data_IF_895932517220
#
_entry.id   IF_895932517220
#
_cell.length_a   1.000
_cell.length_b   1.000
_cell.length_c   1.000
_cell.angle_alpha   90.00
_cell.angle_beta   90.00
_cell.angle_gamma   90.00
#
_symmetry.space_group_name_H-M   'P 1'
#
loop_
_entity.id
_entity.type
_entity.pdbx_description
1 polymer ?
#
# COMPACT_ATOMS: atom_id res chain seq x y z
N UNK A 1 -15.83 28.96 -44.55
CA UNK A 1 -16.87 27.69 -43.58
C UNK A 1 -16.24 28.29 -41.84
N UNK A 2 -17.13 28.90 -41.75
CA UNK A 2 -16.97 29.38 -39.83
C UNK A 2 -18.32 28.48 -39.11
N UNK A 3 -17.30 27.65 -38.92
CA UNK A 3 -17.95 26.51 -37.64
C UNK A 3 -18.62 26.72 -36.36
N UNK A 4 -19.72 27.81 -36.46
CA UNK A 4 -19.67 28.60 -35.22
C UNK A 4 -20.35 27.03 -33.93
N UNK A 5 -20.51 26.32 -34.27
CA UNK A 5 -21.39 25.39 -33.25
C UNK A 5 -19.90 24.65 -32.49
N UNK A 6 -19.21 23.99 -33.77
CA UNK A 6 -17.80 23.20 -33.53
C UNK A 6 -16.91 24.03 -32.40
N UNK A 7 -17.01 25.50 -32.62
CA UNK A 7 -15.95 26.30 -32.13
C UNK A 7 -16.05 26.55 -30.77
N UNK A 8 -18.37 27.12 -30.63
CA UNK A 8 -18.77 27.04 -29.37
C UNK A 8 -18.91 25.66 -28.19
N UNK A 9 -18.62 24.52 -28.99
CA UNK A 9 -18.31 23.36 -28.53
C UNK A 9 -17.25 22.90 -27.73
N UNK A 10 -15.58 23.41 -28.33
CA UNK A 10 -14.85 24.09 -28.06
C UNK A 10 -14.65 24.68 -27.40
N UNK A 11 -15.25 26.10 -27.21
CA UNK A 11 -15.35 27.13 -25.98
C UNK A 11 -15.76 26.19 -24.69
N UNK A 12 -17.06 25.91 -24.78
CA UNK A 12 -17.56 25.46 -23.83
C UNK A 12 -16.61 23.70 -23.25
N UNK A 13 -15.70 23.44 -23.94
CA UNK A 13 -15.04 22.33 -23.31
C UNK A 13 -13.76 23.05 -22.85
N UNK A 14 -13.38 23.83 -23.45
CA UNK A 14 -12.13 25.13 -22.88
C UNK A 14 -12.70 25.29 -21.29
N UNK A 15 -13.83 26.24 -21.11
CA UNK A 15 -14.28 26.46 -20.47
C UNK A 15 -14.49 25.61 -19.10
N UNK A 16 -15.19 24.07 -19.35
CA UNK A 16 -15.68 23.08 -18.64
C UNK A 16 -14.30 23.02 -18.37
N UNK A 17 -13.03 22.52 -18.35
CA UNK A 17 -11.39 22.20 -18.51
C UNK A 17 -11.03 23.12 -17.70
N UNK A 18 -11.29 24.32 -17.67
CA UNK A 18 -10.76 25.33 -16.83
C UNK A 18 -10.85 25.47 -15.46
N UNK A 19 -12.79 25.35 -15.45
CA UNK A 19 -13.42 25.23 -14.31
C UNK A 19 -13.13 23.99 -13.48
N UNK A 20 -12.87 22.97 -14.02
CA UNK A 20 -12.57 21.39 -13.68
C UNK A 20 -11.08 22.00 -13.07
N UNK A 21 -10.28 22.41 -13.37
CA UNK A 21 -8.72 23.05 -13.12
C UNK A 21 -9.00 23.58 -12.14
N UNK A 22 -9.69 24.76 -12.06
CA UNK A 22 -9.50 25.44 -11.00
C UNK A 22 -10.24 24.69 -9.47
N UNK A 23 -11.22 23.98 -9.87
CA UNK A 23 -11.90 23.17 -8.64
C UNK A 23 -10.77 22.01 -8.23
N UNK A 24 -9.82 22.22 -8.72
CA UNK A 24 -8.33 20.81 -8.56
C UNK A 24 -7.80 21.58 -8.05
N UNK A 25 -7.26 22.91 -8.56
CA UNK A 25 -6.58 23.74 -7.57
C UNK A 25 -7.12 23.90 -6.20
N UNK A 26 -7.67 24.12 -6.20
CA UNK A 26 -8.33 24.85 -4.44
C UNK A 26 -8.74 23.64 -3.64
N UNK A 27 -8.88 22.37 -4.72
CA UNK A 27 -8.81 20.98 -3.46
C UNK A 27 -7.43 20.86 -3.15
N UNK A 28 -6.39 20.97 -3.65
CA UNK A 28 -4.94 20.61 -3.38
C UNK A 28 -4.67 21.73 -2.22
N UNK A 29 -4.68 23.09 -2.58
CA UNK A 29 -4.74 23.80 -1.77
C UNK A 29 -4.82 23.55 -0.83
N UNK A 30 -6.44 23.55 -0.24
CA UNK A 30 -7.05 22.92 0.95
C UNK A 30 -6.48 21.55 1.56
N UNK A 31 -5.97 20.42 0.68
CA UNK A 31 -5.24 19.28 1.11
C UNK A 31 -4.32 19.48 1.97
N UNK A 32 -3.37 20.61 1.44
CA UNK A 32 -1.93 21.54 2.20
C UNK A 32 -2.13 21.95 2.94
N UNK A 33 -3.44 22.71 3.00
CA UNK A 33 -3.38 23.87 4.36
C UNK A 33 -4.13 22.86 5.50
N UNK A 34 -4.82 21.81 4.74
CA UNK A 34 -5.16 20.68 6.53
C UNK A 34 -3.91 19.97 6.93
N UNK A 35 -2.80 19.65 6.39
CA UNK A 35 -1.56 19.18 6.59
C UNK A 35 -1.33 20.65 7.81
N UNK A 36 -1.17 19.98 8.86
CA UNK A 36 -0.78 20.57 9.71
C UNK A 36 0.61 20.97 10.55
N UNK A 37 1.21 19.92 9.73
CA UNK A 37 2.78 20.03 10.47
C UNK A 37 3.70 21.46 9.75
N UNK A 38 3.13 22.07 8.75
CA UNK A 38 4.32 22.93 7.86
C UNK A 38 3.98 24.32 8.01
N UNK A 39 5.34 25.11 8.01
CA UNK A 39 5.62 26.29 8.35
C UNK A 39 4.51 27.25 7.77
N UNK A 40 4.08 28.40 8.03
CA UNK A 40 3.15 29.11 7.62
C UNK A 40 3.90 29.88 6.16
N UNK A 41 4.89 30.18 6.01
CA UNK A 41 5.63 30.92 4.86
C UNK A 41 5.69 30.05 3.67
N UNK A 42 6.04 28.91 4.06
CA UNK A 42 6.18 27.90 2.66
C UNK A 42 5.02 27.66 2.06
N UNK A 43 3.77 27.72 3.29
CA UNK A 43 2.05 27.54 2.41
C UNK A 43 2.01 29.45 1.80
N UNK A 44 2.42 30.30 1.67
CA UNK A 44 2.05 31.48 0.76
C UNK A 44 3.01 31.34 -0.27
N UNK A 45 4.26 30.52 -0.39
CA UNK A 45 5.40 30.90 -1.09
C UNK A 45 4.87 29.63 -2.77
N UNK A 46 4.41 28.71 -1.68
CA UNK A 46 3.67 27.80 -2.46
C UNK A 46 2.35 27.96 -3.64
N UNK A 47 1.66 28.59 -2.55
CA UNK A 47 0.39 29.42 -3.47
C UNK A 47 0.46 30.30 -4.58
N UNK A 48 1.28 30.90 -4.54
CA UNK A 48 1.96 31.76 -5.83
C UNK A 48 2.56 30.66 -6.79
N UNK A 49 3.30 29.77 -7.02
CA UNK A 49 3.93 29.10 -7.62
C UNK A 49 2.57 28.14 -8.00
N UNK A 50 1.84 27.50 -7.45
CA UNK A 50 0.19 27.43 -7.76
C UNK A 50 -0.24 27.71 -8.89
N UNK A 51 -0.40 29.10 -8.86
CA UNK A 51 -1.22 29.96 -9.12
C UNK A 51 -0.78 30.37 -10.76
N UNK A 52 0.71 29.95 -11.02
CA UNK A 52 1.25 30.18 -12.05
C UNK A 52 2.02 28.97 -13.19
N UNK A 53 1.51 28.20 -12.73
CA UNK A 53 1.85 26.83 -13.34
C UNK A 53 1.00 25.76 -13.65
N UNK A 54 0.51 25.41 -14.74
CA UNK A 54 -0.92 24.82 -14.99
C UNK A 54 -0.33 23.48 -15.14
N UNK A 55 0.90 23.14 -15.53
CA UNK A 55 1.68 21.95 -15.47
C UNK A 55 1.54 20.68 -13.87
N UNK A 56 1.33 21.96 -12.89
CA UNK A 56 0.99 21.24 -11.95
C UNK A 56 0.15 20.06 -11.12
N UNK A 57 -0.86 20.57 -11.84
CA UNK A 57 -2.23 19.40 -11.87
C UNK A 57 -1.62 17.92 -12.37
N UNK A 58 -0.97 17.83 -13.04
CA UNK A 58 -0.68 16.72 -14.20
C UNK A 58 0.08 16.36 -12.43
N UNK A 59 1.52 16.80 -12.33
CA UNK A 59 2.26 16.69 -11.05
C UNK A 59 1.76 15.90 -9.97
N UNK A 60 0.64 16.87 -9.72
CA UNK A 60 -0.33 16.26 -8.34
C UNK A 60 -1.36 15.28 -8.94
N UNK A 61 -1.99 15.03 -9.45
CA UNK A 61 -2.40 13.83 -10.01
C UNK A 61 -1.58 12.54 -9.72
N UNK A 62 0.06 12.86 -10.26
CA UNK A 62 0.59 11.35 -9.94
C UNK A 62 0.86 11.51 -8.41
N UNK A 63 1.18 12.28 -7.35
CA UNK A 63 1.34 12.41 -6.29
C UNK A 63 0.05 11.67 -5.51
N UNK A 64 -1.20 12.47 -5.67
CA UNK A 64 -2.38 12.02 -5.10
C UNK A 64 -2.34 10.44 -5.70
N UNK A 65 -2.30 10.21 -6.79
CA UNK A 65 -2.84 8.81 -7.05
C UNK A 65 -1.72 7.65 -6.84
N UNK A 66 -0.22 7.97 -6.54
CA UNK A 66 0.96 7.41 -5.88
C UNK A 66 0.78 6.80 -4.77
N UNK A 67 -0.25 7.69 -4.04
CA UNK A 67 0.62 7.46 -2.41
C UNK A 67 -1.01 6.66 -1.54
N UNK A 68 -2.43 6.23 -2.43
CA UNK A 68 -3.05 5.89 -1.56
C UNK A 68 -3.10 4.13 -1.19
N UNK A 69 -2.07 3.37 -1.95
CA UNK A 69 -1.54 2.25 -1.87
C UNK A 69 -0.52 1.63 -1.24
N UNK A 70 0.52 2.00 -0.74
CA UNK A 70 1.02 1.41 0.37
C UNK A 70 0.81 1.92 1.61
N UNK A 71 0.41 2.90 1.99
CA UNK A 71 0.21 2.76 3.28
C UNK A 71 -1.02 2.52 3.84
N UNK A 72 -1.81 2.17 3.02
CA UNK A 72 -2.73 1.23 3.83
C UNK A 72 -2.67 -0.33 3.69
N UNK A 73 -2.16 -1.13 2.76
CA UNK A 73 -1.19 -2.27 2.54
C UNK A 73 -0.34 -2.07 3.94
N UNK A 74 0.48 -1.56 4.49
CA UNK A 74 1.63 -1.60 5.57
C UNK A 74 0.01 -1.55 6.97
N UNK A 75 -0.40 -0.40 6.97
CA UNK A 75 -1.42 -1.05 8.36
C UNK A 75 -1.78 -2.09 8.54
N UNK A 76 -2.75 -2.43 6.99
CA UNK A 76 -3.21 -3.40 7.30
C UNK A 76 -2.93 -5.15 7.43
N UNK A 77 -1.59 -5.10 6.74
CA UNK A 77 0.09 -6.23 7.30
C UNK A 77 -0.15 -6.08 8.88
N UNK A 78 0.32 -5.05 9.34
CA UNK A 78 0.58 -4.82 10.70
C UNK A 78 -0.46 -5.10 11.70
N UNK A 79 -1.66 -4.98 11.29
CA UNK A 79 -3.36 -5.26 11.90
C UNK A 79 -3.44 -6.47 12.07
N UNK A 80 -3.28 -7.17 10.96
CA UNK A 80 -3.36 -8.63 10.25
C UNK A 80 -2.43 -9.64 11.13
N UNK A 81 -0.84 -9.37 11.27
CA UNK A 81 0.08 -9.83 11.79
C UNK A 81 -0.33 -9.94 13.38
N UNK A 82 -0.74 -8.69 14.12
CA UNK A 82 -0.90 -8.48 15.50
C UNK A 82 -2.16 -9.33 15.73
N UNK A 83 -3.14 -9.85 14.91
CA UNK A 83 -4.32 -10.54 14.99
C UNK A 83 -3.79 -12.20 15.06
N UNK A 84 -3.20 -12.38 14.08
CA UNK A 84 -2.74 -13.97 14.09
C UNK A 84 -1.05 -14.17 15.31
N UNK A 85 -0.92 -13.22 15.94
CA UNK A 85 -0.26 -14.18 16.74
C UNK A 85 -0.63 -13.59 18.11
N UNK A 86 -1.58 -12.75 18.52
CA UNK A 86 -2.93 -13.26 19.50
C UNK A 86 -3.38 -14.42 19.26
N UNK A 87 -4.01 -14.66 18.11
CA UNK A 87 -4.93 -15.94 17.86
C UNK A 87 -3.67 -17.28 18.18
N UNK A 88 -2.31 -17.25 17.68
CA UNK A 88 -1.44 -18.03 18.19
C UNK A 88 -1.55 -18.46 19.10
N UNK A 89 -0.99 -16.84 20.63
CA UNK A 89 -0.41 -17.58 21.63
C UNK A 89 -1.87 -17.92 22.44
N UNK A 90 -2.93 -17.76 22.11
CA UNK A 90 -4.14 -17.98 22.69
C UNK A 90 -4.51 -19.19 22.28
N UNK A 91 -5.00 -20.09 21.29
CA UNK A 91 -5.39 -21.24 21.02
C UNK A 91 -4.02 -22.33 21.08
N UNK A 92 -2.53 -21.86 21.28
CA UNK A 92 -1.64 -22.59 21.29
C UNK A 92 -1.15 -23.00 22.68
N UNK A 93 -1.75 -23.55 23.88
CA UNK A 93 -1.50 -23.63 25.57
C UNK A 93 -0.13 -24.22 25.08
N UNK A 94 0.93 -23.11 25.75
CA UNK A 94 2.28 -23.31 26.14
C UNK A 94 2.40 -25.23 25.99
N UNK A 95 2.77 -25.64 24.69
CA UNK A 95 3.44 -26.66 24.12
C UNK A 95 4.60 -26.37 23.40
N UNK A 96 5.75 -26.73 24.57
CA UNK A 96 7.23 -26.61 24.22
C UNK A 96 7.55 -26.78 22.82
N UNK A 97 8.49 -26.27 22.85
CA UNK A 97 9.04 -26.40 21.48
C UNK A 97 9.32 -27.78 20.97
N UNK A 98 9.53 -28.82 22.23
CA UNK A 98 9.38 -30.22 21.80
C UNK A 98 8.12 -30.45 21.52
N UNK A 99 7.12 -29.84 21.04
CA UNK A 99 5.68 -30.56 20.69
C UNK A 99 5.67 -30.43 19.22
N UNK A 100 6.32 -29.22 18.67
CA UNK A 100 6.96 -28.80 17.49
C UNK A 100 7.58 -29.49 16.90
N UNK A 101 8.57 -30.03 17.65
CA UNK A 101 9.58 -30.68 17.21
C UNK A 101 9.38 -31.95 16.74
N UNK A 102 8.42 -32.93 17.59
CA UNK A 102 7.92 -34.14 17.78
C UNK A 102 6.63 -33.88 16.40
N UNK A 103 5.71 -33.13 16.14
CA UNK A 103 4.78 -33.09 14.96
C UNK A 103 5.58 -32.95 13.78
N UNK A 104 6.66 -32.03 13.68
CA UNK A 104 7.80 -32.04 12.25
C UNK A 104 8.28 -33.35 12.22
N UNK A 105 8.41 -33.96 13.28
CA UNK A 105 9.32 -35.54 13.02
C UNK A 105 8.12 -36.39 12.45
N UNK A 106 7.02 -36.28 13.22
CA UNK A 106 6.13 -37.31 12.55
C UNK A 106 5.58 -37.32 11.32
N UNK A 107 5.74 -35.72 10.62
CA UNK A 107 5.78 -35.84 9.30
C UNK A 107 6.69 -36.07 8.36
N UNK A 108 7.77 -35.66 9.24
CA UNK A 108 8.82 -36.14 8.19
C UNK A 108 9.12 -37.67 7.73
N UNK A 109 8.52 -38.77 9.18
CA UNK A 109 8.44 -39.84 9.34
C UNK A 109 7.31 -40.43 8.12
N UNK A 110 6.40 -39.65 8.14
CA UNK A 110 5.30 -40.28 7.10
C UNK A 110 5.83 -39.64 5.61
N UNK A 111 6.27 -39.02 5.16
CA UNK A 111 7.11 -38.65 3.68
C UNK A 111 7.49 -39.46 3.88
N UNK A 112 8.90 -40.11 4.36
CA UNK A 112 10.01 -41.26 3.88
C UNK A 112 9.17 -42.85 3.78
N UNK A 113 8.09 -42.89 4.94
CA UNK A 113 7.59 -43.96 4.67
C UNK A 113 6.52 -44.18 3.21
N UNK A 114 6.30 -42.85 2.89
CA UNK A 114 5.63 -42.43 1.36
C UNK A 114 6.44 -43.03 -0.06
N UNK A 115 8.09 -43.18 0.60
CA UNK A 115 8.56 -42.72 -0.32
C UNK A 115 9.07 -41.45 -1.13
N UNK A 116 8.36 -40.46 -0.58
CA UNK A 116 8.54 -38.90 -1.49
C UNK A 116 9.73 -38.08 -0.71
N UNK A 117 10.62 -38.86 0.51
CA UNK A 117 12.14 -38.54 0.42
C UNK A 117 12.61 -39.75 1.11
N UNK A 118 13.89 -39.21 0.31
CA UNK A 118 15.34 -40.59 0.80
C UNK A 118 15.72 -40.68 1.72
N UNK A 119 16.59 -41.61 2.52
CA UNK A 119 16.73 -41.72 3.78
C UNK A 119 17.63 -40.65 3.89
N UNK A 120 18.57 -40.46 3.30
CA UNK A 120 19.65 -39.29 3.40
C UNK A 120 18.70 -37.89 3.72
N UNK A 121 17.94 -37.98 3.34
CA UNK A 121 17.21 -36.36 2.95
C UNK A 121 16.37 -36.41 4.07
N UNK A 122 15.68 -37.40 4.53
CA UNK A 122 15.48 -37.53 6.41
C UNK A 122 16.39 -37.12 7.19
N UNK A 123 17.52 -37.52 7.05
CA UNK A 123 18.11 -37.87 8.19
C UNK A 123 18.45 -36.30 8.36
N UNK A 124 18.94 -35.45 7.39
CA UNK A 124 19.23 -34.13 7.12
C UNK A 124 18.42 -33.16 7.57
N UNK A 125 17.01 -33.48 7.28
CA UNK A 125 15.81 -32.48 7.43
C UNK A 125 15.59 -33.16 9.14
N UNK A 126 15.87 -34.53 10.19
CA UNK A 126 15.73 -34.60 11.20
C UNK A 126 16.84 -33.79 12.12
N UNK A 127 18.20 -33.83 11.70
CA UNK A 127 18.83 -32.95 12.05
C UNK A 127 18.96 -31.19 12.10
N UNK A 128 18.56 -31.10 11.35
CA UNK A 128 17.74 -29.46 11.31
C UNK A 128 16.61 -29.11 12.28
N UNK A 129 15.71 -30.31 12.45
CA UNK A 129 14.40 -29.67 13.57
C UNK A 129 15.37 -30.02 15.09
N UNK A 130 15.62 -31.23 15.22
CA UNK A 130 16.40 -31.15 16.49
C UNK A 130 17.93 -30.58 16.81
N UNK A 131 18.08 -29.04 16.21
CA UNK A 131 19.15 -28.18 16.34
C UNK A 131 18.73 -27.02 16.73
#
# INVERSE_FOLDING_TARGET
MDYPLLNAFWTMCLIFLWVMWLVLLFTIISDIFRSRDINNWVKTGWLLVVLLLPFLGVFLYVIARGQGMSEREAERAERQQKQLQAYLRETVPTGDEASRHADSLAKLAELKNHGDITEEEFQKAKAKVLA
#
